data_IF_970694158926
#
_entry.id   IF_970694158926
#
_cell.length_a   1.000
_cell.length_b   1.000
_cell.length_c   1.000
_cell.angle_alpha   90.00
_cell.angle_beta   90.00
_cell.angle_gamma   90.00
#
_symmetry.space_group_name_H-M   'P 1'
#
loop_
_entity.id
_entity.type
_entity.pdbx_description
1 polymer ?
#
# COMPACT_ATOMS: atom_id res chain seq x y z
N UNK A 1 -3.37 6.08 -8.16
CA UNK A 1 -2.18 7.16 -8.53
C UNK A 1 -2.45 8.63 -7.56
N UNK A 2 -3.88 8.72 -7.31
CA UNK A 2 -4.43 9.74 -6.75
C UNK A 2 -3.95 9.57 -5.09
N UNK A 3 -3.97 8.89 -4.66
CA UNK A 3 -3.21 8.33 -3.45
C UNK A 3 -1.57 8.79 -3.18
N UNK A 4 -0.76 8.48 -4.01
CA UNK A 4 0.57 8.88 -4.23
C UNK A 4 0.69 10.58 -4.60
N UNK A 5 -0.25 11.02 -5.27
CA UNK A 5 -0.34 12.74 -5.09
C UNK A 5 -0.93 13.17 -3.93
N UNK A 6 -1.58 12.71 -3.21
CA UNK A 6 -2.11 13.35 -1.97
C UNK A 6 -0.83 12.94 -1.21
N UNK A 7 -0.49 11.93 -1.05
CA UNK A 7 0.79 11.94 -0.44
C UNK A 7 1.91 12.73 -0.43
N UNK A 8 2.54 12.90 -1.98
CA UNK A 8 3.19 14.29 -2.41
C UNK A 8 3.35 15.74 -2.02
N UNK A 9 1.48 16.29 -2.13
CA UNK A 9 1.62 17.62 -2.07
C UNK A 9 1.05 17.53 -0.47
N UNK A 10 0.88 16.98 0.59
CA UNK A 10 0.29 17.40 1.66
C UNK A 10 1.65 16.60 2.70
N UNK A 11 3.00 16.29 2.21
CA UNK A 11 4.14 15.91 2.95
C UNK A 11 4.76 17.00 1.91
N UNK A 12 5.16 17.56 1.25
CA UNK A 12 5.88 18.53 0.41
C UNK A 12 7.03 17.58 0.01
N UNK A 13 7.35 16.38 -0.76
CA UNK A 13 8.07 15.64 -0.96
C UNK A 13 7.68 14.77 -2.87
N UNK A 14 8.87 15.10 -3.42
CA UNK A 14 8.59 13.92 -4.55
C UNK A 14 8.67 12.12 -4.61
N UNK A 15 7.40 12.13 -5.05
CA UNK A 15 7.20 10.75 -4.51
C UNK A 15 7.28 9.82 -6.04
N UNK A 16 8.51 9.06 -5.39
CA UNK A 16 8.88 7.85 -6.68
C UNK A 16 7.80 6.76 -6.63
N UNK A 17 7.18 6.56 -7.37
CA UNK A 17 5.92 5.47 -7.41
C UNK A 17 6.26 4.22 -8.61
N UNK A 18 7.33 3.20 -7.82
CA UNK A 18 7.17 2.27 -9.04
C UNK A 18 6.61 1.45 -8.88
N UNK A 19 6.38 0.63 -9.83
CA UNK A 19 5.15 -0.45 -9.87
C UNK A 19 5.42 -1.62 -10.53
N UNK A 20 5.37 -3.24 -9.94
CA UNK A 20 5.35 -4.48 -10.38
C UNK A 20 5.11 -4.56 -11.87
N UNK A 21 5.70 -5.55 -13.10
CA UNK A 21 4.96 -5.69 -14.27
C UNK A 21 4.44 -7.07 -14.18
N UNK A 22 4.42 -7.90 -15.26
CA UNK A 22 3.93 -9.00 -15.70
C UNK A 22 5.03 -9.75 -14.88
N UNK A 23 4.39 -10.62 -14.16
CA UNK A 23 5.31 -12.26 -13.48
C UNK A 23 4.92 -13.40 -14.95
N UNK A 24 5.67 -13.73 -15.12
CA UNK A 24 5.49 -15.24 -15.82
C UNK A 24 5.70 -16.41 -14.31
N UNK A 25 4.68 -16.78 -13.46
CA UNK A 25 4.11 -17.46 -12.39
C UNK A 25 4.98 -19.09 -12.75
N UNK A 26 5.71 -19.27 -14.21
CA UNK A 26 5.89 -20.80 -14.32
C UNK A 26 7.36 -20.62 -15.51
N UNK A 27 8.36 -21.17 -15.56
CA UNK A 27 9.11 -20.87 -16.71
C UNK A 27 8.69 -21.19 -18.02
N UNK A 28 7.19 -22.40 -18.06
CA UNK A 28 7.12 -22.65 -19.29
C UNK A 28 5.01 -22.22 -19.46
N UNK A 29 5.23 -20.93 -18.95
CA UNK A 29 3.99 -20.22 -19.04
C UNK A 29 4.40 -19.08 -20.34
N UNK A 30 3.12 -19.31 -21.28
CA UNK A 30 3.56 -18.85 -22.60
C UNK A 30 3.35 -17.53 -22.63
N UNK A 31 2.43 -16.74 -21.54
CA UNK A 31 1.41 -15.60 -21.47
C UNK A 31 1.89 -14.96 -19.89
N UNK A 32 2.10 -14.40 -19.27
CA UNK A 32 2.19 -13.25 -17.97
C UNK A 32 1.22 -12.78 -17.66
N UNK A 33 1.33 -13.04 -16.14
CA UNK A 33 0.26 -12.37 -15.41
C UNK A 33 0.51 -11.52 -15.00
N UNK A 34 -0.60 -10.60 -15.03
CA UNK A 34 -0.72 -8.91 -14.28
C UNK A 34 -0.87 -8.96 -13.07
N UNK A 35 0.07 -8.90 -12.10
CA UNK A 35 -0.59 -8.70 -10.49
C UNK A 35 -0.17 -7.09 -10.01
N UNK A 36 0.71 -6.29 -10.47
CA UNK A 36 1.20 -5.09 -9.90
C UNK A 36 -0.27 -4.03 -10.86
N UNK A 37 -0.40 -4.62 -12.18
CA UNK A 37 -1.46 -3.36 -12.63
C UNK A 37 -0.48 -2.12 -13.15
N UNK A 38 0.83 -2.09 -13.10
CA UNK A 38 1.69 -1.24 -13.57
C UNK A 38 1.16 0.21 -13.21
N UNK A 39 1.14 0.92 -14.29
CA UNK A 39 0.99 3.02 -13.61
C UNK A 39 2.18 3.26 -12.85
N UNK A 40 2.88 2.87 -13.49
CA UNK A 40 4.44 3.47 -12.66
C UNK A 40 4.50 4.68 -12.97
N UNK A 41 4.78 5.86 -12.16
CA UNK A 41 4.72 7.28 -12.27
C UNK A 41 5.80 8.14 -10.90
N UNK A 42 6.02 9.33 -11.15
CA UNK A 42 6.96 10.64 -10.62
C UNK A 42 5.73 11.36 -10.07
N UNK A 43 5.78 11.82 -9.18
CA UNK A 43 5.04 12.84 -8.77
C UNK A 43 5.92 13.90 -8.02
N UNK A 44 5.44 15.51 -8.36
CA UNK A 44 6.36 16.34 -7.46
C UNK A 44 5.51 17.14 -6.41
N UNK A 45 6.11 17.79 -5.72
CA UNK A 45 5.93 18.17 -4.22
C UNK A 45 4.76 18.99 -3.89
N UNK A 46 4.46 19.62 -5.48
CA UNK A 46 2.98 19.76 -5.47
C UNK A 46 1.66 18.83 -5.46
N UNK A 47 2.06 17.37 -6.00
CA UNK A 47 1.20 16.58 -6.02
C UNK A 47 0.49 16.18 -7.78
N UNK A 48 1.68 17.34 -8.54
CA UNK A 48 1.43 16.64 -9.83
C UNK A 48 2.23 15.35 -10.85
N UNK A 49 1.92 15.45 -11.63
CA UNK A 49 2.45 14.05 -12.17
C UNK A 49 3.70 14.87 -13.36
N UNK A 50 4.69 14.00 -12.89
CA UNK A 50 6.00 14.43 -13.32
C UNK A 50 6.03 13.77 -14.41
N UNK A 51 6.40 12.08 -14.58
CA UNK A 51 6.27 11.52 -15.64
C UNK A 51 5.72 9.88 -15.41
N UNK A 52 4.77 9.43 -16.57
CA UNK A 52 4.22 8.49 -16.05
C UNK A 52 4.12 7.05 -17.24
N UNK A 53 4.10 5.95 -16.81
CA UNK A 53 4.07 5.36 -17.86
C UNK A 53 2.43 4.47 -17.30
N UNK A 54 1.56 4.12 -18.54
CA UNK A 54 0.00 3.53 -18.15
C UNK A 54 -0.25 2.48 -18.04
N UNK A 55 0.99 1.49 -18.62
CA UNK A 55 1.24 0.42 -18.83
C UNK A 55 1.59 -0.51 -17.49
N UNK A 56 1.30 -1.99 -18.04
CA UNK A 56 1.86 -3.12 -17.01
C UNK A 56 3.74 -3.44 -17.83
N UNK A 57 3.98 -3.08 -19.00
CA UNK A 57 4.94 -3.79 -19.19
C UNK A 57 6.14 -3.42 -18.29
N UNK A 58 7.27 -4.08 -18.49
CA UNK A 58 8.50 -3.88 -18.24
C UNK A 58 9.07 -2.16 -19.35
N UNK A 59 9.22 -1.33 -18.15
CA UNK A 59 8.95 0.38 -18.54
C UNK A 59 10.01 1.34 -17.32
N UNK A 60 10.63 2.20 -18.48
CA UNK A 60 11.34 3.29 -17.36
C UNK A 60 10.49 4.32 -17.28
N UNK A 61 10.19 5.26 -16.15
CA UNK A 61 9.85 6.10 -15.80
C UNK A 61 11.20 7.13 -15.40
N UNK A 62 11.10 8.44 -15.98
CA UNK A 62 12.27 9.45 -15.32
C UNK A 62 11.50 11.14 -15.39
N UNK A 63 12.27 11.73 -14.33
CA UNK A 63 11.89 13.15 -14.36
C UNK A 63 13.20 13.75 -13.86
N UNK A 64 13.35 14.75 -13.94
CA UNK A 64 14.18 15.67 -13.18
C UNK A 64 13.99 15.88 -11.76
N UNK A 65 14.65 15.82 -10.87
CA UNK A 65 14.31 16.18 -9.54
C UNK A 65 15.22 17.68 -9.02
N UNK A 66 14.34 18.59 -9.33
CA UNK A 66 15.08 19.66 -8.73
C UNK A 66 15.02 20.25 -6.93
N UNK A 67 15.94 19.57 -6.37
CA UNK A 67 16.10 20.10 -4.57
C UNK A 67 16.18 21.22 -4.14
N UNK A 68 16.55 22.42 -4.99
CA UNK A 68 16.73 23.79 -4.70
C UNK A 68 15.45 24.13 -5.01
N UNK A 69 14.69 23.92 -5.77
CA UNK A 69 13.02 24.31 -5.86
C UNK A 69 12.71 23.67 -5.09
N UNK A 70 12.16 22.50 -4.65
CA UNK A 70 12.28 22.07 -3.28
C UNK A 70 12.06 22.38 -1.91
N UNK A 71 13.46 23.32 -1.91
CA UNK A 71 13.94 23.84 -0.55
C UNK A 71 13.15 25.51 -0.25
N UNK A 72 13.32 25.74 -1.81
CA UNK A 72 12.51 26.88 -1.74
C UNK A 72 11.14 27.00 -1.63
N UNK A 73 10.68 26.59 -2.06
CA UNK A 73 9.23 25.90 -1.97
C UNK A 73 8.76 25.61 -0.61
N UNK A 74 9.34 24.56 0.38
CA UNK A 74 9.53 24.56 1.77
C UNK A 74 9.51 25.63 2.71
N UNK A 75 10.60 26.81 2.07
CA UNK A 75 11.03 27.92 3.30
C UNK A 75 9.98 29.25 2.53
N UNK A 76 9.69 29.18 1.67
CA UNK A 76 8.76 30.82 1.01
C UNK A 76 7.43 30.18 0.69
N UNK A 77 7.25 29.45 0.36
CA UNK A 77 5.82 28.85 0.02
C UNK A 77 4.61 29.11 1.12
N UNK A 78 3.71 30.16 1.38
CA UNK A 78 2.98 30.59 2.33
C UNK A 78 1.52 29.16 2.74
N UNK A 79 1.39 29.31 1.27
CA UNK A 79 -0.10 28.27 0.63
C UNK A 79 0.35 27.09 0.23
N UNK A 80 0.02 26.07 0.56
CA UNK A 80 -0.14 24.56 -0.03
C UNK A 80 0.77 24.00 0.50
N UNK A 81 1.98 24.75 1.45
CA UNK A 81 3.41 23.83 2.31
C UNK A 81 2.56 23.50 3.65
N UNK A 82 1.85 22.49 3.50
CA UNK A 82 0.62 21.86 4.62
C UNK A 82 1.81 21.35 6.04
N UNK A 83 2.93 21.28 6.01
CA UNK A 83 3.84 20.42 6.94
C UNK A 83 3.60 21.44 7.94
N UNK A 84 4.31 22.52 7.48
CA UNK A 84 4.16 23.74 8.25
C UNK A 84 3.40 23.96 9.33
N UNK A 85 1.96 23.86 8.94
CA UNK A 85 0.52 24.06 9.64
C UNK A 85 0.09 22.99 11.08
N UNK A 86 1.08 21.80 10.50
CA UNK A 86 0.49 20.63 11.21
C UNK A 86 0.65 20.83 13.44
N UNK A 87 -0.50 21.36 13.53
CA UNK A 87 -0.57 20.99 15.20
C UNK A 87 -0.39 19.99 15.72
N UNK A 88 0.66 19.20 15.75
CA UNK A 88 1.06 18.26 15.87
C UNK A 88 0.93 17.76 17.38
N UNK A 89 0.37 18.52 18.33
CA UNK A 89 0.56 18.51 19.95
C UNK A 89 -0.85 18.15 20.22
N UNK A 90 -2.06 18.04 19.09
CA UNK A 90 -3.71 17.84 18.92
C UNK A 90 -3.63 16.55 18.32
N UNK A 91 -2.98 16.01 17.17
CA UNK A 91 -2.57 14.58 16.92
C UNK A 91 -1.90 13.50 17.50
N UNK A 92 -0.76 14.33 18.61
CA UNK A 92 -0.05 13.44 19.45
C UNK A 92 -1.05 12.35 20.77
N UNK A 93 -2.10 13.18 21.35
CA UNK A 93 -3.06 12.42 21.53
C UNK A 93 -3.80 11.35 21.02
N UNK A 94 -4.08 11.70 19.66
CA UNK A 94 -4.67 10.56 19.09
C UNK A 94 -3.93 9.13 18.70
N UNK A 95 -2.48 9.56 18.28
CA UNK A 95 -1.77 8.60 18.38
C UNK A 95 -1.21 7.55 19.37
N UNK A 96 -1.50 8.39 20.58
CA UNK A 96 -1.31 7.95 22.07
C UNK A 96 -1.26 6.42 22.11
N UNK A 97 -2.45 6.13 22.01
CA UNK A 97 -3.32 4.45 22.35
C UNK A 97 -2.56 3.67 20.92
N UNK A 98 -1.87 2.28 20.55
CA UNK A 98 -1.92 2.01 19.24
C UNK A 98 -2.93 1.30 18.68
N UNK A 99 -3.26 1.57 17.69
CA UNK A 99 -4.17 0.83 16.78
C UNK A 99 -4.04 -0.30 16.22
N UNK A 100 -2.56 -1.33 15.54
CA UNK A 100 -2.59 -2.11 15.11
C UNK A 100 -1.63 -2.53 16.28
N UNK A 101 -1.73 -3.90 16.70
CA UNK A 101 -1.74 -4.73 17.65
C UNK A 101 0.42 -4.59 17.75
N UNK A 102 1.44 -4.35 18.30
CA UNK A 102 2.76 -4.37 18.10
C UNK A 102 3.15 -6.04 18.45
N UNK A 103 3.81 -6.54 17.45
CA UNK A 103 4.59 -7.64 17.93
C UNK A 103 4.03 -8.76 17.77
N UNK A 104 2.86 -8.86 16.48
CA UNK A 104 2.17 -9.90 16.19
C UNK A 104 2.67 -10.98 15.81
N UNK A 105 3.94 -11.07 14.92
CA UNK A 105 4.83 -12.00 14.64
C UNK A 105 6.36 -11.96 15.10
N UNK A 106 6.26 -11.92 16.27
CA UNK A 106 7.69 -11.33 16.85
C UNK A 106 8.48 -13.35 17.12
N UNK A 107 7.71 -13.95 17.28
CA UNK A 107 7.75 -15.16 17.95
C UNK A 107 7.27 -16.18 16.89
N UNK A 108 6.09 -15.81 15.78
CA UNK A 108 5.81 -16.65 15.01
C UNK A 108 5.70 -15.92 13.72
N UNK A 109 5.62 -16.59 12.54
CA UNK A 109 5.33 -16.27 11.16
C UNK A 109 3.63 -15.55 10.97
N UNK A 110 3.97 -14.83 9.63
CA UNK A 110 2.59 -13.77 9.97
C UNK A 110 1.23 -15.08 9.48
N UNK A 111 0.34 -14.19 9.96
CA UNK A 111 -1.25 -15.17 9.88
C UNK A 111 -1.23 -14.97 8.71
N UNK A 112 -2.40 -16.12 8.18
CA UNK A 112 -2.99 -16.49 6.95
C UNK A 112 -4.18 -15.66 6.87
N UNK A 113 -4.75 -15.32 5.81
CA UNK A 113 -5.74 -14.25 5.65
C UNK A 113 -6.96 -14.58 6.55
N UNK A 114 -7.47 -16.02 6.59
CA UNK A 114 -8.55 -15.97 7.86
C UNK A 114 -8.14 -15.45 8.95
N UNK A 115 -6.83 -15.78 9.62
CA UNK A 115 -6.93 -15.08 10.78
C UNK A 115 -6.60 -13.50 10.89
N UNK A 116 -5.48 -13.16 10.35
CA UNK A 116 -5.01 -11.78 9.68
C UNK A 116 -6.99 -11.07 9.54
N UNK A 117 -7.71 -11.62 9.20
CA UNK A 117 -9.00 -10.81 8.52
C UNK A 117 -9.68 -10.24 10.19
N UNK A 118 -9.44 -11.23 11.23
CA UNK A 118 -9.83 -11.20 12.62
C UNK A 118 -9.15 -9.88 12.95
N UNK A 119 -7.94 -10.04 12.87
CA UNK A 119 -6.97 -9.11 13.75
C UNK A 119 -7.38 -7.63 12.65
N UNK A 120 -7.60 -7.50 11.66
CA UNK A 120 -8.00 -6.06 10.86
C UNK A 120 -9.44 -5.76 11.80
N UNK A 121 -10.08 -6.65 11.64
CA UNK A 121 -11.71 -6.46 12.32
C UNK A 121 -11.66 -5.85 13.75
N UNK A 122 -10.96 -6.33 14.51
CA UNK A 122 -10.40 -6.01 15.76
C UNK A 122 -9.64 -4.57 15.81
N UNK A 123 -9.07 -4.28 14.43
CA UNK A 123 -8.65 -2.89 14.97
C UNK A 123 -9.44 -1.75 14.31
N UNK A 124 -10.43 -2.32 13.40
CA UNK A 124 -11.61 -1.45 13.51
C UNK A 124 -12.75 -1.64 14.54
N UNK A 125 -12.96 -2.19 15.14
CA UNK A 125 -13.75 -2.13 16.42
C UNK A 125 -12.95 -1.22 17.43
N UNK A 126 -11.53 -1.90 17.84
CA UNK A 126 -10.90 -0.61 18.39
C UNK A 126 -11.25 0.65 18.11
N UNK A 127 -10.84 1.41 16.89
CA UNK A 127 -11.89 2.71 16.54
C UNK A 127 -13.14 3.19 16.81
N UNK A 128 -13.79 2.50 16.51
CA UNK A 128 -15.33 2.44 16.95
C UNK A 128 -15.33 2.48 18.32
N UNK A 129 -14.57 1.61 19.30
CA UNK A 129 -14.94 1.76 20.61
C UNK A 129 -14.17 3.18 21.78
N UNK A 130 -13.06 4.00 20.82
CA UNK A 130 -12.72 5.02 21.16
C UNK A 130 -13.19 6.10 21.11
N UNK A 131 -14.52 5.90 20.01
CA UNK A 131 -15.28 7.03 19.26
C UNK A 131 -14.63 7.56 18.15
N UNK A 132 -13.69 7.18 17.65
CA UNK A 132 -12.88 7.56 16.41
C UNK A 132 -13.62 7.10 15.32
N UNK A 133 -14.16 6.34 15.00
CA UNK A 133 -15.24 5.56 13.45
C UNK A 133 -16.63 5.61 14.57
N UNK A 134 -17.89 5.97 13.55
CA UNK A 134 -19.57 5.83 14.08
C UNK A 134 -19.86 4.91 13.42
N UNK A 135 -20.16 3.77 13.99
CA UNK A 135 -21.06 2.67 12.83
C UNK A 135 -22.05 2.94 11.87
N UNK A 136 -22.18 2.14 10.48
CA UNK A 136 -23.09 3.08 9.98
C UNK A 136 -24.35 2.27 10.29
N UNK A 137 -25.54 2.99 9.49
CA UNK A 137 -26.79 2.75 10.26
C UNK A 137 -27.45 1.49 9.90
N UNK A 138 -26.78 0.78 8.96
CA UNK A 138 -26.94 -0.61 8.61
C UNK A 138 -25.77 -1.37 8.16
N UNK A 139 -25.61 -3.08 9.07
CA UNK A 139 -24.52 -3.75 8.92
C UNK A 139 -24.55 -4.75 7.80
N UNK A 140 -23.77 -5.57 7.42
CA UNK A 140 -23.71 -6.66 6.43
C UNK A 140 -22.76 -7.44 6.75
N UNK A 141 -22.19 -8.61 6.76
CA UNK A 141 -21.03 -8.91 6.95
C UNK A 141 -19.64 -8.61 6.17
N UNK A 142 -20.14 -8.14 5.56
CA UNK A 142 -18.98 -7.45 4.89
C UNK A 142 -17.77 -8.29 4.34
N UNK A 143 -16.57 -8.01 3.54
CA UNK A 143 -15.97 -9.06 3.01
C UNK A 143 -14.79 -9.92 3.98
N UNK A 144 -14.84 -11.11 3.81
CA UNK A 144 -13.84 -11.99 4.23
C UNK A 144 -13.29 -12.86 3.44
N UNK A 145 -11.92 -13.46 4.01
CA UNK A 145 -11.56 -14.47 3.26
C UNK A 145 -12.23 -16.02 2.62
N UNK A 146 -12.53 -16.25 1.76
CA UNK A 146 -13.72 -16.84 1.35
C UNK A 146 -13.12 -18.51 0.34
N UNK A 147 -11.67 -18.46 0.38
CA UNK A 147 -10.91 -19.36 -0.02
C UNK A 147 -11.12 -21.07 0.92
N UNK A 148 -10.32 -21.82 0.03
CA UNK A 148 -10.39 -23.32 1.44
C UNK A 148 -9.37 -23.20 1.50
N UNK A 149 -8.35 -24.06 2.78
CA UNK A 149 -7.13 -24.52 3.12
C UNK A 149 -6.46 -25.87 2.11
N UNK A 150 -5.87 -25.44 1.32
CA UNK A 150 -5.21 -26.70 0.38
C UNK A 150 -5.43 -27.66 1.31
N UNK A 151 -5.64 -29.08 0.93
CA UNK A 151 -5.23 -30.08 1.74
C UNK A 151 -3.71 -30.38 1.27
N UNK A 152 -2.97 -31.16 1.92
CA UNK A 152 -1.73 -32.02 1.63
C UNK A 152 -1.63 -32.22 0.42
N UNK A 153 -3.20 -33.42 0.24
CA UNK A 153 -2.89 -34.02 -1.23
C UNK A 153 -3.31 -32.89 -2.42
N UNK A 154 -3.78 -31.76 -2.30
CA UNK A 154 -3.85 -30.69 -3.45
C UNK A 154 -2.61 -29.78 -2.88
N UNK A 155 -1.96 -29.69 -2.01
CA UNK A 155 -0.86 -28.91 -2.11
C UNK A 155 0.31 -29.34 -2.98
N UNK A 156 0.18 -31.11 -2.91
CA UNK A 156 1.17 -31.98 -3.53
C UNK A 156 1.06 -32.00 -4.91
N UNK A 157 0.21 -31.84 -5.58
CA UNK A 157 -0.64 -31.63 -7.04
C UNK A 157 0.08 -30.50 -7.26
N UNK A 158 -0.10 -29.10 -6.72
CA UNK A 158 -0.11 -27.83 -6.93
C UNK A 158 1.35 -27.75 -7.18
N UNK A 159 1.97 -28.11 -5.97
CA UNK A 159 3.31 -28.39 -6.37
C UNK A 159 3.99 -28.70 -7.68
N UNK A 160 3.43 -30.03 -8.18
CA UNK A 160 4.00 -30.21 -9.44
C UNK A 160 3.60 -29.36 -10.98
N UNK A 161 2.91 -28.22 -10.54
CA UNK A 161 2.98 -27.30 -11.21
C UNK A 161 3.84 -26.30 -11.04
N UNK A 162 5.05 -26.64 -10.39
CA UNK A 162 5.91 -25.78 -10.44
C UNK A 162 7.37 -26.38 -10.31
N UNK A 163 7.21 -26.95 -11.82
CA UNK A 163 8.22 -28.28 -12.55
C UNK A 163 9.35 -27.00 -13.10
N UNK A 164 10.03 -27.75 -13.59
CA UNK A 164 11.52 -26.23 -14.44
C UNK A 164 11.65 -25.49 -13.98
N UNK A 165 11.71 -24.92 -12.29
CA UNK A 165 12.77 -23.61 -11.73
C UNK A 165 13.66 -24.47 -11.02
N UNK A 166 14.06 -25.71 -11.53
CA UNK A 166 15.57 -26.03 -10.74
C UNK A 166 16.23 -27.08 -12.09
N UNK A 167 16.23 -26.94 -13.35
CA UNK A 167 16.67 -26.98 -14.11
C UNK A 167 17.77 -25.80 -15.06
#
# INVERSE_FOLDING_TARGET
MIQNQGHAEFNSVYMLSPNVGPVYPHPKAEFPFNIGGGNSHIVDYRGEIMSYQANNANSIVYAVIDIEALRQFRTMNLNSNWLKDLRTELFKKMYEKPIHPKNLWLDRGPAQHEEADDIYRGNIDFLIARGTYTRPSHEFEGARYKGEKATVESWQEIKKLWDGFLD
#
